data_IF_153661938937
#
_entry.id   IF_153661938937
#
_cell.length_a   1.000
_cell.length_b   1.000
_cell.length_c   1.000
_cell.angle_alpha   90.00
_cell.angle_beta   90.00
_cell.angle_gamma   90.00
#
_symmetry.space_group_name_H-M   'P 1'
#
loop_
_entity.id
_entity.type
_entity.pdbx_description
1 polymer ?
#
# COMPACT_ATOMS: atom_id res chain seq x y z
N UNK A 1 -36.16 37.50 4.97
CA UNK A 1 -34.96 37.50 4.42
C UNK A 1 -34.77 35.90 4.75
N UNK A 2 -34.93 34.94 3.60
CA UNK A 2 -34.72 33.21 4.53
C UNK A 2 -33.22 33.06 3.80
N UNK A 3 -32.18 32.46 4.43
CA UNK A 3 -30.89 32.21 4.04
C UNK A 3 -30.80 31.08 3.53
N UNK A 4 -30.54 31.01 2.58
CA UNK A 4 -30.33 29.83 1.62
C UNK A 4 -29.15 29.10 2.55
N UNK A 5 -29.39 28.03 3.22
CA UNK A 5 -27.98 26.85 3.56
C UNK A 5 -27.85 26.26 2.33
N UNK A 6 -26.50 26.60 1.50
CA UNK A 6 -26.16 26.18 0.63
C UNK A 6 -25.59 24.33 1.31
N UNK A 7 -26.64 23.48 0.92
CA UNK A 7 -26.49 22.05 1.20
C UNK A 7 -25.04 21.89 -0.06
N UNK A 8 -23.89 21.86 0.39
CA UNK A 8 -23.21 20.92 -0.34
C UNK A 8 -22.99 19.67 -0.64
N UNK A 9 -23.82 18.82 -1.24
CA UNK A 9 -24.06 17.41 -1.79
C UNK A 9 -22.56 17.12 -1.22
N UNK A 10 -22.64 16.37 0.11
CA UNK A 10 -21.32 15.24 0.54
C UNK A 10 -21.61 14.09 -0.59
N UNK A 11 -20.63 13.66 -1.57
CA UNK A 11 -20.40 12.87 -2.14
C UNK A 11 -20.36 11.95 -1.49
N UNK A 12 -20.97 11.11 -0.40
CA UNK A 12 -21.39 10.02 0.30
C UNK A 12 -20.86 9.04 -0.49
N UNK A 13 -19.67 8.57 -0.19
CA UNK A 13 -18.79 7.08 -1.33
C UNK A 13 -19.44 5.89 -0.03
N UNK A 14 -19.56 4.32 -0.62
CA UNK A 14 -19.72 3.75 0.33
C UNK A 14 -18.98 3.05 1.10
N UNK A 15 -19.04 3.07 2.60
CA UNK A 15 -17.86 2.38 3.72
C UNK A 15 -17.06 1.32 2.89
N UNK A 16 -16.15 1.35 3.20
CA UNK A 16 -14.90 0.66 2.36
C UNK A 16 -13.57 0.22 3.71
N UNK A 17 -13.41 -0.98 3.48
CA UNK A 17 -12.76 -1.28 4.89
C UNK A 17 -10.95 -1.45 3.96
N UNK A 18 -10.11 -0.38 4.46
CA UNK A 18 -9.05 -0.16 4.04
C UNK A 18 -8.12 -0.21 4.98
N UNK A 19 -7.08 -1.55 4.28
CA UNK A 19 -5.66 -1.45 5.05
C UNK A 19 -4.38 -0.53 4.33
N UNK A 20 -4.04 -0.29 5.50
CA UNK A 20 -2.88 1.20 5.23
C UNK A 20 -1.44 0.17 5.21
N UNK A 21 -0.61 -0.04 4.55
CA UNK A 21 0.72 -1.06 4.95
C UNK A 21 1.72 0.02 4.43
N UNK A 22 2.47 0.72 5.86
CA UNK A 22 3.48 1.15 5.54
C UNK A 22 4.74 0.70 5.52
N UNK A 23 5.54 0.91 4.72
CA UNK A 23 6.51 -0.15 4.21
C UNK A 23 7.81 0.86 4.18
N UNK A 24 8.07 2.14 5.07
CA UNK A 24 9.17 2.74 5.32
C UNK A 24 10.02 1.80 6.92
N UNK A 25 11.05 1.25 6.41
CA UNK A 25 12.19 0.13 7.33
C UNK A 25 11.87 1.29 8.66
N UNK A 26 11.96 2.57 8.42
CA UNK A 26 12.41 3.49 9.64
C UNK A 26 10.62 3.52 10.24
N UNK A 27 10.11 2.60 11.51
CA UNK A 27 9.24 3.37 12.43
C UNK A 27 9.13 4.33 12.84
N UNK A 28 10.12 5.08 13.58
CA UNK A 28 10.42 5.91 14.27
C UNK A 28 9.79 7.42 13.78
N UNK A 29 8.97 7.46 12.68
CA UNK A 29 8.31 8.30 12.19
C UNK A 29 8.87 9.48 11.83
N UNK A 30 8.12 10.69 11.45
CA UNK A 30 9.39 12.06 10.97
C UNK A 30 9.68 11.73 9.37
N UNK A 31 9.14 10.73 8.41
CA UNK A 31 9.34 10.67 7.31
C UNK A 31 8.29 11.25 6.29
N UNK A 32 8.28 11.40 4.76
CA UNK A 32 7.55 11.56 4.13
C UNK A 32 6.06 10.54 3.95
N UNK A 33 6.59 9.05 4.16
CA UNK A 33 5.83 8.23 3.80
C UNK A 33 5.04 8.56 4.84
N UNK A 34 5.32 8.50 6.15
CA UNK A 34 4.47 8.60 7.53
C UNK A 34 2.99 9.79 7.03
N UNK A 35 3.57 10.37 6.78
CA UNK A 35 2.35 12.20 7.24
C UNK A 35 1.66 11.67 5.94
N UNK A 36 2.08 11.25 4.74
CA UNK A 36 1.23 10.87 3.48
C UNK A 36 0.34 9.98 3.61
N UNK A 37 0.42 8.66 4.54
CA UNK A 37 -0.12 7.74 4.56
C UNK A 37 -1.06 8.29 5.71
N UNK A 38 -0.74 9.30 7.19
CA UNK A 38 -1.77 10.35 7.80
C UNK A 38 -2.74 10.89 6.90
N UNK A 39 -2.27 11.45 6.41
CA UNK A 39 -2.95 12.28 5.47
C UNK A 39 -4.01 11.15 4.76
N UNK A 40 -3.78 10.39 4.24
CA UNK A 40 -4.85 9.11 3.65
C UNK A 40 -5.61 9.13 4.25
N UNK A 41 -5.30 8.44 5.85
CA UNK A 41 -5.53 7.92 6.62
C UNK A 41 -6.74 8.92 6.88
N UNK A 42 -6.53 10.06 7.29
CA UNK A 42 -7.71 11.41 8.00
C UNK A 42 -8.47 11.60 6.97
N UNK A 43 -8.12 11.30 5.60
CA UNK A 43 -9.44 11.71 4.18
C UNK A 43 -10.19 10.35 4.22
N UNK A 44 -9.88 9.46 4.63
CA UNK A 44 -10.73 7.98 5.09
C UNK A 44 -11.61 8.05 6.01
N UNK A 45 -11.02 8.32 7.16
CA UNK A 45 -12.01 8.81 7.93
C UNK A 45 -13.05 9.40 8.39
N UNK A 46 -12.65 10.87 7.54
CA UNK A 46 -13.44 12.11 7.37
C UNK A 46 -14.89 11.23 6.39
N UNK A 47 -14.52 10.79 5.41
CA UNK A 47 -15.59 9.99 4.34
C UNK A 47 -16.02 8.06 5.23
N UNK A 48 -15.79 8.15 6.90
CA UNK A 48 -15.85 7.19 7.50
C UNK A 48 -16.26 5.80 6.67
N UNK A 49 -14.87 5.69 6.24
CA UNK A 49 -14.30 4.32 6.11
C UNK A 49 -13.84 3.92 7.13
N UNK A 50 -13.42 2.65 7.06
CA UNK A 50 -12.59 2.03 8.31
C UNK A 50 -11.43 1.74 8.21
N UNK A 51 -10.58 2.05 8.68
CA UNK A 51 -8.82 2.22 8.47
C UNK A 51 -8.26 0.97 9.59
N UNK A 52 -7.65 0.31 8.75
CA UNK A 52 -6.60 -0.91 10.16
C UNK A 52 -4.96 -0.46 9.50
N UNK A 53 -4.02 -1.10 9.82
CA UNK A 53 -2.87 -0.34 9.63
C UNK A 53 -1.67 -1.64 9.83
N UNK A 54 -0.74 -1.74 9.17
CA UNK A 54 0.30 -3.02 9.14
C UNK A 54 1.23 -1.57 9.09
N UNK A 55 2.48 -1.59 9.68
CA UNK A 55 3.72 -0.83 9.79
C UNK A 55 4.56 -1.85 9.90
N UNK A 56 5.09 -2.19 8.86
CA UNK A 56 5.92 -3.18 8.51
C UNK A 56 7.76 -2.85 9.11
N UNK A 57 7.52 -1.66 9.25
CA UNK A 57 9.34 -1.14 9.64
C UNK A 57 9.14 -1.86 11.91
N UNK A 58 7.74 -1.81 11.86
CA UNK A 58 7.91 -2.55 14.02
C UNK A 58 8.03 -3.99 13.91
N UNK A 59 7.59 -5.03 12.76
CA UNK A 59 7.26 -6.31 12.41
C UNK A 59 9.02 -6.53 12.73
N UNK A 60 8.46 -7.74 13.77
CA UNK A 60 9.59 -8.98 13.67
C UNK A 60 9.54 -9.92 11.96
N UNK A 61 10.54 -8.82 10.78
CA UNK A 61 10.71 -10.25 9.94
C UNK A 61 11.87 -10.72 9.61
N UNK A 62 11.62 -11.94 9.52
CA UNK A 62 12.85 -12.44 9.17
C UNK A 62 13.21 -13.06 7.44
N UNK A 63 14.45 -13.25 6.66
CA UNK A 63 14.39 -13.67 5.47
C UNK A 63 13.86 -14.92 5.30
N UNK A 64 12.89 -15.05 4.06
CA UNK A 64 12.73 -16.67 3.76
C UNK A 64 14.37 -17.41 3.00
N UNK A 65 14.89 -18.27 3.11
CA UNK A 65 16.34 -18.92 2.83
C UNK A 65 15.82 -20.12 2.31
N UNK A 66 14.56 -21.09 2.40
CA UNK A 66 14.39 -22.47 2.10
C UNK A 66 12.82 -22.24 1.61
N UNK A 67 12.60 -22.95 0.65
CA UNK A 67 11.18 -23.41 -0.25
C UNK A 67 10.71 -23.62 0.85
N UNK A 68 11.33 -24.51 1.90
CA UNK A 68 10.02 -25.33 2.92
C UNK A 68 10.33 -24.36 4.00
N UNK A 69 10.73 -22.93 4.24
CA UNK A 69 9.90 -22.29 5.21
C UNK A 69 8.92 -21.26 4.47
N UNK A 70 8.51 -21.16 2.79
CA UNK A 70 7.21 -21.07 2.38
C UNK A 70 6.15 -21.62 2.92
N UNK A 71 6.41 -22.99 2.93
CA UNK A 71 5.02 -24.03 3.16
C UNK A 71 4.45 -24.18 4.91
N UNK A 72 5.28 -23.40 5.92
CA UNK A 72 5.06 -23.26 7.04
C UNK A 72 4.34 -21.77 7.13
N UNK A 73 3.41 -21.55 8.13
CA UNK A 73 3.03 -20.36 8.54
C UNK A 73 3.84 -19.06 8.89
N UNK A 74 3.74 -18.55 9.02
CA UNK A 74 4.75 -17.36 9.34
C UNK A 74 4.66 -17.01 10.92
N UNK A 75 5.34 -16.33 11.56
CA UNK A 75 5.05 -15.77 13.15
C UNK A 75 3.30 -15.04 13.27
N UNK A 76 3.00 -14.75 14.36
CA UNK A 76 2.01 -14.51 14.81
C UNK A 76 2.07 -13.31 14.73
N UNK A 77 2.59 -12.33 14.55
CA UNK A 77 2.48 -10.49 14.26
C UNK A 77 2.52 -10.63 12.31
N UNK A 78 3.37 -11.70 11.49
CA UNK A 78 2.91 -11.66 10.50
C UNK A 78 1.13 -12.31 10.09
N UNK A 79 0.62 -13.64 10.22
CA UNK A 79 -0.49 -13.96 10.63
C UNK A 79 -1.49 -13.23 10.74
N UNK A 80 -1.00 -11.65 12.47
CA UNK A 80 -1.90 -10.83 12.26
C UNK A 80 -2.09 -10.14 11.23
N UNK A 81 -1.29 -9.68 10.40
CA UNK A 81 -1.23 -8.88 9.37
C UNK A 81 -1.57 -9.49 8.24
N UNK A 82 -1.48 -10.92 8.07
CA UNK A 82 -2.60 -11.44 7.00
C UNK A 82 -4.17 -11.53 7.40
N UNK A 83 -4.19 -11.38 7.92
CA UNK A 83 -6.00 -11.25 8.50
C UNK A 83 -6.13 -9.56 8.49
N UNK A 84 -5.56 -8.99 8.55
CA UNK A 84 -5.72 -7.55 8.15
C UNK A 84 -6.00 -7.12 7.08
N UNK A 85 -4.79 -7.76 6.08
CA UNK A 85 -4.99 -7.97 4.71
C UNK A 85 -6.54 -8.62 4.22
N UNK A 86 -6.15 -9.61 4.84
CA UNK A 86 -8.18 -10.10 4.28
C UNK A 86 -9.24 -9.63 4.53
N UNK A 87 -9.37 -9.11 5.76
CA UNK A 87 -10.67 -7.78 6.15
C UNK A 87 -10.39 -6.59 5.17
N UNK A 88 -9.47 -6.31 4.74
CA UNK A 88 -9.62 -5.17 3.70
C UNK A 88 -10.11 -5.40 2.70
N UNK A 89 -10.85 -4.19 1.70
CA UNK A 89 -11.43 -4.19 0.03
C UNK A 89 -10.63 -3.48 -0.35
N UNK A 90 -9.36 -2.68 0.19
CA UNK A 90 -8.26 -1.80 -0.55
C UNK A 90 -7.34 -1.54 0.17
N UNK A 91 -5.81 -1.80 -0.25
CA UNK A 91 -4.67 -1.54 0.45
C UNK A 91 -4.11 -0.48 0.05
N UNK A 92 -3.77 0.66 1.13
CA UNK A 92 -2.92 1.32 0.08
C UNK A 92 -1.67 1.28 0.71
N UNK A 93 -0.18 1.15 -0.23
CA UNK A 93 0.67 0.58 0.28
C UNK A 93 1.88 1.38 -0.20
N UNK A 94 3.01 1.78 0.89
CA UNK A 94 3.45 3.04 0.70
C UNK A 94 4.70 2.91 0.81
N UNK A 95 5.87 3.52 0.31
CA UNK A 95 7.32 2.89 0.75
C UNK A 95 8.36 3.99 -0.21
N UNK A 96 9.53 4.45 0.54
CA UNK A 96 10.13 4.95 -0.38
C UNK A 96 10.99 4.11 -1.42
N UNK A 97 11.80 4.97 -2.15
CA UNK A 97 12.08 4.27 -3.84
C UNK A 97 14.09 3.94 -3.04
N UNK A 98 14.26 2.95 -3.22
CA UNK A 98 15.16 2.25 -3.10
C UNK A 98 15.92 1.75 -3.94
N UNK A 99 17.58 2.05 -4.64
CA UNK A 99 17.66 1.61 -6.05
C UNK A 99 16.83 0.72 -6.91
N UNK A 100 16.22 1.65 -6.77
CA UNK A 100 14.91 1.54 -8.44
C UNK A 100 13.80 0.95 -7.55
N UNK A 101 13.38 0.09 -6.48
CA UNK A 101 12.45 -0.76 -6.03
C UNK A 101 11.86 -0.52 -4.98
N UNK A 102 11.49 -1.64 -4.28
CA UNK A 102 10.97 -1.43 -2.85
C UNK A 102 12.54 -1.21 -2.03
N UNK A 103 12.26 -1.00 -0.80
CA UNK A 103 12.66 -1.58 0.65
C UNK A 103 12.83 -3.17 0.57
N UNK A 104 14.31 -3.72 0.99
CA UNK A 104 14.46 -5.26 1.09
C UNK A 104 13.79 -5.54 2.14
N UNK A 105 13.06 -4.81 3.27
CA UNK A 105 12.17 -5.15 4.56
C UNK A 105 11.18 -5.28 4.18
N UNK A 106 10.50 -4.56 3.00
CA UNK A 106 9.28 -4.51 2.28
C UNK A 106 8.89 -5.46 0.91
N UNK A 107 10.16 -6.25 0.79
CA UNK A 107 10.35 -7.52 -0.17
C UNK A 107 9.70 -8.58 0.97
N UNK A 108 10.52 -8.65 1.84
CA UNK A 108 10.88 -9.72 3.19
C UNK A 108 9.53 -9.67 3.67
N UNK A 109 8.78 -8.90 3.87
CA UNK A 109 7.54 -8.78 4.48
C UNK A 109 6.19 -9.18 3.73
N UNK A 110 6.65 -8.93 2.33
CA UNK A 110 5.76 -9.72 1.12
C UNK A 110 5.70 -11.05 1.47
N UNK A 111 7.23 -11.73 1.04
CA UNK A 111 7.94 -12.97 1.33
C UNK A 111 7.04 -14.09 2.24
N UNK A 112 7.04 -13.60 3.84
CA UNK A 112 6.80 -13.73 4.20
C UNK A 112 5.16 -14.05 4.52
N UNK A 113 4.55 -13.05 4.16
CA UNK A 113 2.87 -12.60 4.04
C UNK A 113 2.55 -14.02 2.79
N UNK A 114 3.44 -14.31 2.05
CA UNK A 114 3.09 -14.90 0.93
C UNK A 114 3.12 -16.80 1.41
N UNK A 115 3.86 -16.90 2.76
CA UNK A 115 3.86 -18.25 3.82
C UNK A 115 2.44 -18.62 4.06
N UNK A 116 2.36 -19.93 4.41
CA UNK A 116 1.36 -20.66 4.77
C UNK A 116 0.14 -20.78 3.02
N UNK A 117 0.39 -20.67 2.31
CA UNK A 117 -0.31 -20.69 1.16
C UNK A 117 -1.30 -19.29 1.02
N UNK A 118 -1.15 -18.41 1.67
CA UNK A 118 -1.80 -17.23 1.81
C UNK A 118 -2.14 -16.57 0.51
N UNK A 119 -1.25 -16.24 -0.42
CA UNK A 119 -1.59 -15.29 -1.65
C UNK A 119 -2.17 -16.95 -2.76
N UNK A 120 -1.65 -17.85 -2.86
CA UNK A 120 -2.12 -18.71 -3.63
C UNK A 120 -2.61 -19.82 -3.60
N UNK A 121 -3.55 -20.08 -4.02
CA UNK A 121 -4.14 -21.60 -4.20
C UNK A 121 -3.38 -23.12 -4.80
N UNK A 122 -3.35 -23.85 -3.63
CA UNK A 122 -2.67 -25.23 -4.10
C UNK A 122 -3.29 -25.64 -5.10
N UNK A 123 -2.97 -25.84 -6.27
CA UNK A 123 -3.97 -26.64 -7.49
C UNK A 123 -2.80 -26.92 -8.77
N UNK A 124 -3.43 -28.06 -9.40
CA UNK A 124 -2.87 -28.87 -10.81
C UNK A 124 -2.97 -27.98 -11.25
N UNK A 125 -3.69 -26.59 -11.96
CA UNK A 125 -3.52 -25.76 -12.60
C UNK A 125 -1.77 -25.27 -13.25
N UNK A 126 -1.37 -24.41 -14.59
CA UNK A 126 -0.53 -24.63 -14.71
C UNK A 126 0.05 -22.96 -14.17
N UNK A 127 -1.09 -22.45 -14.43
CA UNK A 127 -0.95 -20.69 -13.45
C UNK A 127 -1.41 -20.72 -11.80
N UNK A 128 -0.85 -19.76 -11.46
CA UNK A 128 -1.45 -19.81 -9.97
C UNK A 128 -2.11 -19.47 -9.57
N UNK A 129 -3.20 -19.21 -8.56
CA UNK A 129 -4.66 -18.61 -8.24
C UNK A 129 -4.81 -18.07 -7.61
N UNK A 130 -4.60 -16.82 -7.72
CA UNK A 130 -4.79 -15.80 -6.56
C UNK A 130 -6.12 -16.04 -5.60
N UNK A 131 -5.76 -16.13 -4.12
CA UNK A 131 -6.93 -15.84 -3.20
C UNK A 131 -7.30 -14.55 -2.95
N UNK A 132 -6.55 -13.56 -3.26
CA UNK A 132 -7.32 -12.07 -2.51
C UNK A 132 -8.01 -11.41 -3.47
N UNK A 133 -8.69 -12.34 -4.58
CA UNK A 133 -9.38 -11.39 -5.09
C UNK A 133 -10.59 -10.98 -5.00
N UNK A 134 -11.03 -9.51 -5.63
CA UNK A 134 -12.16 -8.70 -5.11
C UNK A 134 -11.35 -7.35 -4.38
N UNK A 135 -10.38 -7.41 -3.86
CA UNK A 135 -9.52 -6.59 -3.84
C UNK A 135 -8.85 -5.42 -4.78
N UNK A 136 -8.86 -3.97 -4.13
CA UNK A 136 -7.97 -2.95 -4.93
C UNK A 136 -6.74 -2.60 -4.14
N UNK A 137 -6.10 -2.18 -4.72
CA UNK A 137 -4.80 -1.53 -4.42
C UNK A 137 -4.31 -0.01 -5.08
N UNK A 138 -3.74 0.54 -3.87
CA UNK A 138 -2.69 1.99 -4.37
C UNK A 138 -1.46 1.66 -4.21
N UNK A 139 -0.45 2.06 -4.82
CA UNK A 139 1.16 1.23 -4.75
C UNK A 139 1.36 3.61 -4.51
N UNK A 140 1.99 3.87 -3.55
CA UNK A 140 2.36 4.77 -3.02
C UNK A 140 3.68 5.10 -3.02
N UNK A 141 4.49 5.64 -3.79
CA UNK A 141 6.09 5.82 -4.23
C UNK A 141 6.59 6.90 -3.85
N UNK A 142 7.26 7.00 -2.97
CA UNK A 142 8.02 8.25 -2.39
C UNK A 142 9.99 7.93 -3.02
N UNK A 143 10.34 9.53 -3.53
CA UNK A 143 11.46 9.01 -4.47
C UNK A 143 12.35 10.48 -4.18
N UNK A 144 13.55 10.50 -4.20
CA UNK A 144 14.65 11.50 -4.68
C UNK A 144 14.86 12.18 -6.04
N UNK A 145 14.72 11.39 -7.22
CA UNK A 145 14.53 11.74 -8.25
C UNK A 145 12.87 12.07 -9.03
N UNK A 146 13.37 12.94 -9.58
CA UNK A 146 11.68 13.13 -10.58
C UNK A 146 10.94 11.95 -10.93
N UNK A 147 9.91 11.87 -10.50
CA UNK A 147 8.88 10.59 -10.97
C UNK A 147 8.87 10.71 -12.82
N UNK A 148 9.24 11.37 -13.28
CA UNK A 148 8.91 11.52 -14.97
C UNK A 148 10.14 10.27 -15.26
N UNK A 149 11.10 11.03 -14.65
CA UNK A 149 12.73 10.33 -15.03
C UNK A 149 12.79 8.70 -14.15
N UNK A 150 12.02 8.18 -13.39
CA UNK A 150 11.90 7.20 -13.20
C UNK A 150 11.35 6.39 -13.93
N UNK A 151 10.00 6.81 -14.55
CA UNK A 151 9.18 6.41 -15.45
C UNK A 151 9.74 6.45 -17.11
N UNK A 152 10.60 7.59 -17.25
CA UNK A 152 11.52 7.11 -19.09
C UNK A 152 12.44 6.28 -18.54
N UNK A 153 13.44 6.47 -18.03
CA UNK A 153 14.36 6.16 -18.04
C UNK A 153 14.73 4.62 -17.52
N UNK A 154 13.83 4.09 -16.22
CA UNK A 154 14.29 3.14 -15.53
C UNK A 154 12.54 2.30 -15.46
N UNK A 155 11.61 2.78 -16.65
CA UNK A 155 10.93 1.80 -17.19
C UNK A 155 9.31 1.60 -15.97
N UNK A 156 10.04 2.05 -14.80
CA UNK A 156 9.28 1.94 -13.58
C UNK A 156 9.15 0.33 -13.25
N UNK A 157 10.09 -0.50 -13.90
CA UNK A 157 10.26 -1.90 -13.15
C UNK A 157 10.26 -2.03 -11.95
N UNK A 158 10.79 -1.25 -10.58
CA UNK A 158 10.61 -1.84 -9.25
C UNK A 158 9.21 -2.00 -8.89
N UNK A 159 8.54 -1.18 -9.27
CA UNK A 159 6.85 -0.71 -9.48
C UNK A 159 6.12 -1.80 -9.87
N UNK A 160 6.43 -1.88 -11.31
CA UNK A 160 5.36 -3.00 -12.66
C UNK A 160 5.51 -4.45 -11.63
N UNK A 161 6.79 -4.77 -10.97
CA UNK A 161 7.60 -6.16 -11.21
C UNK A 161 6.62 -6.75 -9.65
N UNK A 162 6.45 -5.49 -8.42
CA UNK A 162 5.45 -5.14 -7.50
C UNK A 162 3.72 -5.37 -7.90
N UNK A 163 3.47 -4.77 -8.43
CA UNK A 163 2.66 -4.97 -9.29
C UNK A 163 2.04 -6.38 -10.03
N UNK A 164 2.39 -6.96 -10.70
CA UNK A 164 2.33 -7.94 -11.33
C UNK A 164 2.68 -9.49 -10.80
N UNK A 165 4.12 -9.20 -10.02
CA UNK A 165 4.82 -10.30 -9.65
C UNK A 165 4.13 -10.55 -7.95
N UNK A 166 3.60 -9.62 -7.30
CA UNK A 166 3.09 -9.67 -6.36
C UNK A 166 1.53 -9.62 -5.43
N UNK A 167 0.99 -8.38 -6.23
CA UNK A 167 -0.59 -8.23 -5.91
C UNK A 167 -1.26 -8.81 -7.06
N UNK A 168 -0.61 -8.58 -8.21
CA UNK A 168 -1.56 -9.48 -9.32
C UNK A 168 -1.48 -10.67 -9.32
N UNK A 169 -0.36 -11.52 -8.59
CA UNK A 169 -0.32 -12.93 -8.67
C UNK A 169 -1.48 -13.31 -7.48
N UNK A 170 -1.67 -12.63 -6.78
CA UNK A 170 -2.14 -12.99 -5.31
C UNK A 170 -3.83 -12.62 -5.63
N UNK A 171 -4.05 -12.07 -7.02
CA UNK A 171 -5.19 -11.94 -7.52
C UNK A 171 -5.96 -9.94 -7.27
N UNK A 172 -5.09 -9.22 -6.92
CA UNK A 172 -5.12 -8.06 -6.41
C UNK A 172 -5.62 -7.29 -8.11
N UNK A 173 -7.02 -6.26 -7.63
CA UNK A 173 -6.80 -5.79 -8.90
C UNK A 173 -7.87 -4.78 -8.43
N UNK A 174 -8.40 -4.16 -8.96
CA UNK A 174 -7.47 -2.88 -9.85
C UNK A 174 -6.28 -1.96 -9.23
N UNK A 175 -5.07 -2.39 -9.38
CA UNK A 175 -4.16 -1.39 -8.86
C UNK A 175 -3.26 -0.11 -9.41
N UNK A 176 -3.43 0.96 -8.71
CA UNK A 176 -3.28 2.38 -8.96
C UNK A 176 -2.00 2.90 -8.63
N UNK A 177 -1.15 3.61 -9.04
CA UNK A 177 -0.04 4.33 -9.27
C UNK A 177 -0.31 5.41 -8.57
N UNK A 178 0.59 5.90 -7.05
CA UNK A 178 0.88 7.63 -6.96
C UNK A 178 2.36 7.70 -6.82
N UNK A 179 3.02 8.38 -7.78
CA UNK A 179 5.04 8.16 -7.86
C UNK A 179 5.10 9.82 -7.00
N UNK A 180 5.75 10.32 -5.71
CA UNK A 180 6.30 11.34 -5.78
C UNK A 180 7.30 11.46 -5.86
N UNK A 181 7.74 12.18 -6.67
CA UNK A 181 9.43 12.44 -7.05
C UNK A 181 9.95 13.29 -6.33
N UNK A 182 11.33 14.38 -6.00
CA UNK A 182 11.90 15.35 -5.64
C UNK A 182 11.41 15.41 -4.45
N UNK A 183 11.38 14.24 -3.46
CA UNK A 183 10.99 14.83 -2.19
C UNK A 183 11.55 15.26 -0.93
N UNK A 184 12.97 15.92 -1.25
CA UNK A 184 13.68 17.07 -1.16
C UNK A 184 13.11 18.47 -1.43
N UNK A 185 11.52 18.61 -2.23
CA UNK A 185 11.44 19.92 -2.84
C UNK A 185 10.92 20.63 -1.58
N UNK A 186 9.99 21.32 -2.51
CA UNK A 186 9.31 22.80 -1.28
C UNK A 186 8.44 22.73 -0.21
N UNK A 187 8.37 22.81 0.90
CA UNK A 187 6.89 22.87 1.79
C UNK A 187 5.65 23.15 0.80
N UNK A 188 5.67 23.93 -0.30
CA UNK A 188 4.30 24.05 -0.79
C UNK A 188 4.02 22.68 -1.87
N UNK A 189 4.90 22.24 -2.42
CA UNK A 189 4.72 20.73 -2.85
C UNK A 189 4.40 19.85 -1.91
N UNK A 190 4.82 19.92 -0.76
CA UNK A 190 4.31 18.72 -0.36
C UNK A 190 3.36 18.86 0.63
N UNK A 191 3.05 20.06 0.89
CA UNK A 191 1.32 20.20 1.20
C UNK A 191 0.43 19.85 -0.11
N UNK A 192 0.67 20.32 -1.39
CA UNK A 192 -0.16 19.91 -2.14
C UNK A 192 -0.03 18.44 -2.47
N UNK A 193 0.96 17.90 -2.33
CA UNK A 193 0.92 16.05 -2.03
C UNK A 193 -0.27 15.52 -0.85
N UNK A 194 -0.03 15.88 0.59
CA UNK A 194 -1.11 15.89 1.79
C UNK A 194 -1.79 15.91 1.36
N UNK A 195 -2.90 17.27 0.52
CA UNK A 195 -3.96 17.54 0.24
C UNK A 195 -4.73 16.44 -0.66
N UNK A 196 -3.66 15.78 -1.99
CA UNK A 196 -3.85 14.81 -2.61
C UNK A 196 -4.06 13.34 -1.96
N UNK A 197 -3.32 12.73 -0.99
CA UNK A 197 -3.24 11.99 -0.40
C UNK A 197 -4.67 11.93 0.27
N UNK A 198 -5.04 12.83 1.07
CA UNK A 198 -6.26 13.10 1.64
C UNK A 198 -7.62 12.95 1.10
N UNK A 199 -7.72 13.29 -0.07
CA UNK A 199 -8.55 12.87 -1.24
C UNK A 199 -8.67 12.06 -1.70
N UNK A 200 -7.75 11.11 -1.71
CA UNK A 200 -7.48 10.09 -2.60
C UNK A 200 -7.97 8.92 -1.04
N UNK A 201 -7.33 8.79 -0.06
CA UNK A 201 -8.37 8.53 1.15
C UNK A 201 -9.81 8.41 1.34
N UNK A 202 -10.16 9.88 1.45
CA UNK A 202 -11.49 10.00 1.32
C UNK A 202 -12.40 8.82 0.39
N UNK A 203 -11.82 8.70 -1.02
CA UNK A 203 -12.17 7.81 -1.93
C UNK A 203 -12.10 6.97 -2.20
N UNK A 204 -11.05 5.85 -0.66
CA UNK A 204 -10.91 4.80 -0.93
C UNK A 204 -10.44 4.19 -2.42
N UNK A 205 -9.22 5.14 -2.52
CA UNK A 205 -8.40 4.77 -4.22
C UNK A 205 -6.58 5.22 -4.02
#
# INVERSE_FOLDING_TARGET
>A
MVAARSLCAETLYPMTQICIIQGHPDSGGGHLCHGLADAYRQGALDARHQVSDVDIGSLPIDFVRKPEDMARPPNESILAAQQTIVDAEHLMIIYPLWLGTMPALVKAFFEQAACGDFFLEKTEKPWPVGKLKGRSARLVVTMGMPAAAYRLLMGSHGVKGFESGILGIAGIGPIRETLFGNVEGSQRTRTKWLAKMRDLGAQAR
#
